data_IF_294660627085
#
_entry.id   IF_294660627085
#
_cell.length_a   1.000
_cell.length_b   1.000
_cell.length_c   1.000
_cell.angle_alpha   90.00
_cell.angle_beta   90.00
_cell.angle_gamma   90.00
#
_symmetry.space_group_name_H-M   'P 1'
#
loop_
_entity.id
_entity.type
_entity.pdbx_description
1 polymer ?
#
# COMPACT_ATOMS: atom_id res chain seq x y z
N UNK A 1 -34.58 -9.98 -19.86
CA UNK A 1 -34.04 -9.70 -18.45
C UNK A 1 -33.60 -9.08 -17.99
N UNK A 2 -34.80 -8.30 -17.55
CA UNK A 2 -33.97 -6.88 -16.84
C UNK A 2 -33.23 -7.45 -15.39
N UNK A 3 -31.83 -6.97 -15.19
CA UNK A 3 -30.88 -7.06 -14.34
C UNK A 3 -31.00 -6.45 -13.48
N UNK A 4 -31.81 -5.23 -13.39
CA UNK A 4 -32.32 -4.49 -12.36
C UNK A 4 -33.76 -3.88 -12.49
N UNK A 5 -34.68 -3.71 -12.04
CA UNK A 5 -36.00 -3.31 -11.50
C UNK A 5 -35.53 -1.44 -11.17
N UNK A 6 -36.50 -0.74 -11.85
CA UNK A 6 -36.76 0.74 -11.48
C UNK A 6 -35.61 1.88 -12.79
N UNK A 7 -35.93 2.87 -12.00
CA UNK A 7 -35.37 4.19 -12.91
C UNK A 7 -33.75 3.85 -12.68
N UNK A 8 -32.80 4.53 -14.39
CA UNK A 8 -31.26 4.19 -14.26
C UNK A 8 -30.75 5.82 -13.26
N UNK A 9 -29.61 5.09 -12.45
CA UNK A 9 -28.98 6.18 -12.30
C UNK A 9 -27.92 7.23 -13.13
N UNK A 10 -28.79 7.92 -13.92
CA UNK A 10 -28.32 8.81 -15.09
C UNK A 10 -27.01 9.71 -14.59
N UNK A 11 -27.46 10.48 -13.26
CA UNK A 11 -26.54 11.22 -13.05
C UNK A 11 -24.69 10.80 -12.54
N UNK A 12 -25.30 9.51 -12.25
CA UNK A 12 -23.98 8.79 -11.77
C UNK A 12 -23.37 7.67 -12.98
N UNK A 13 -24.03 7.42 -13.69
CA UNK A 13 -23.53 6.87 -15.30
C UNK A 13 -23.07 7.80 -15.37
N UNK A 14 -23.40 9.61 -15.95
CA UNK A 14 -22.58 10.59 -16.31
C UNK A 14 -21.58 10.89 -15.62
N UNK A 15 -21.24 10.74 -14.16
CA UNK A 15 -20.36 11.30 -13.03
C UNK A 15 -19.27 10.03 -13.60
N UNK A 16 -19.32 8.75 -13.89
CA UNK A 16 -18.38 7.84 -13.67
C UNK A 16 -17.96 8.19 -15.82
N UNK A 17 -18.55 8.27 -16.22
CA UNK A 17 -18.08 8.28 -18.00
C UNK A 17 -17.28 9.80 -17.58
N UNK A 18 -17.36 10.77 -17.16
CA UNK A 18 -16.52 11.85 -16.85
C UNK A 18 -15.17 11.55 -16.04
N UNK A 19 -15.44 11.05 -15.13
CA UNK A 19 -13.76 10.85 -14.31
C UNK A 19 -13.35 9.54 -15.27
N UNK A 20 -13.62 8.80 -15.86
CA UNK A 20 -12.67 7.70 -16.85
C UNK A 20 -12.52 8.60 -18.21
N UNK A 21 -12.67 9.49 -18.88
CA UNK A 21 -12.43 10.73 -19.26
C UNK A 21 -11.42 11.36 -18.49
N UNK A 22 -11.45 11.83 -17.97
CA UNK A 22 -10.41 12.55 -17.29
C UNK A 22 -9.34 11.73 -17.19
N UNK A 23 -9.42 10.55 -16.45
CA UNK A 23 -8.73 9.51 -16.21
C UNK A 23 -7.66 9.06 -17.49
N UNK A 24 -8.28 8.64 -18.70
CA UNK A 24 -7.51 8.35 -19.73
C UNK A 24 -7.08 9.39 -20.11
N UNK A 25 -7.35 10.87 -20.33
CA UNK A 25 -7.01 11.75 -21.09
C UNK A 25 -4.97 11.86 -20.25
N UNK A 26 -4.73 11.73 -19.52
CA UNK A 26 -3.25 11.74 -18.79
C UNK A 26 -3.15 10.48 -18.03
N UNK A 27 -3.36 9.43 -18.97
CA UNK A 27 -3.09 7.69 -17.93
C UNK A 27 -1.70 7.57 -18.33
N UNK A 28 -1.22 8.28 -18.98
CA UNK A 28 0.22 7.45 -19.52
C UNK A 28 1.41 7.93 -18.53
N UNK A 29 0.77 9.83 -18.46
CA UNK A 29 1.83 10.53 -17.53
C UNK A 29 1.24 10.22 -15.90
N UNK A 30 0.38 10.16 -15.38
CA UNK A 30 0.23 9.77 -14.13
C UNK A 30 0.49 8.03 -13.88
N UNK A 31 0.66 6.95 -14.94
CA UNK A 31 0.89 5.96 -14.40
C UNK A 31 2.71 5.88 -14.28
N UNK A 32 3.44 6.74 -15.16
CA UNK A 32 4.81 6.35 -15.34
C UNK A 32 4.62 7.33 -13.63
N UNK A 33 4.28 8.56 -13.53
CA UNK A 33 4.48 9.32 -12.02
C UNK A 33 4.54 8.10 -11.18
N UNK A 34 3.24 7.59 -10.78
CA UNK A 34 3.14 6.39 -10.01
C UNK A 34 3.86 5.21 -10.26
N UNK A 35 4.84 5.13 -10.78
CA UNK A 35 6.07 4.00 -11.10
C UNK A 35 7.04 4.27 -10.65
N UNK A 36 7.14 5.62 -10.55
CA UNK A 36 8.58 6.52 -10.31
C UNK A 36 8.22 6.60 -8.59
N UNK A 37 7.30 7.29 -8.66
CA UNK A 37 7.15 7.06 -6.83
C UNK A 37 7.59 5.51 -6.26
N UNK A 38 6.54 4.74 -6.80
CA UNK A 38 6.85 3.09 -5.97
C UNK A 38 8.09 2.78 -6.52
N UNK A 39 9.04 2.78 -6.82
CA UNK A 39 9.97 2.72 -7.33
C UNK A 39 11.23 3.18 -6.24
N UNK A 40 10.80 4.66 -6.30
CA UNK A 40 11.44 5.24 -4.81
C UNK A 40 11.34 4.70 -3.64
N UNK A 41 10.11 4.28 -3.84
CA UNK A 41 9.94 3.73 -2.26
C UNK A 41 10.45 2.13 -2.00
N UNK A 42 10.07 1.24 -3.00
CA UNK A 42 10.71 0.00 -2.68
C UNK A 42 12.40 -0.05 -2.31
N UNK A 43 13.17 1.30 -3.58
CA UNK A 43 14.36 1.15 -3.56
C UNK A 43 14.71 1.38 -1.71
N UNK A 44 14.14 2.84 -1.36
CA UNK A 44 14.09 3.53 -0.03
C UNK A 44 13.88 2.32 1.39
N UNK A 45 12.80 1.23 1.01
CA UNK A 45 12.39 0.50 1.66
C UNK A 45 13.13 -0.66 2.51
N UNK A 46 13.86 -1.24 0.65
CA UNK A 46 15.08 -2.14 0.96
C UNK A 46 16.51 -1.87 1.82
N UNK A 47 16.63 -0.23 2.11
CA UNK A 47 17.88 -0.28 3.05
C UNK A 47 17.66 -0.55 4.86
N UNK A 48 16.43 -0.52 4.55
CA UNK A 48 16.01 -0.87 6.14
C UNK A 48 16.00 -2.25 6.55
N UNK A 49 16.62 -3.25 7.13
CA UNK A 49 17.37 -4.22 7.37
C UNK A 49 15.85 -5.21 8.03
N UNK A 50 16.18 -6.37 7.31
CA UNK A 50 14.61 -7.52 7.98
C UNK A 50 13.31 -7.09 7.18
N UNK A 51 13.42 -5.93 6.20
CA UNK A 51 12.45 -5.66 5.56
C UNK A 51 11.64 -6.52 4.06
N UNK A 52 10.46 -7.42 4.15
CA UNK A 52 10.43 -8.21 3.13
C UNK A 52 9.39 -7.62 1.71
N UNK A 53 9.49 -6.78 0.76
CA UNK A 53 8.04 -6.30 -0.31
C UNK A 53 7.39 -7.31 -0.69
N UNK A 54 6.46 -7.28 -0.86
CA UNK A 54 5.60 -8.69 -1.26
C UNK A 54 4.95 -8.35 -2.22
N UNK A 55 4.55 -10.01 -3.48
CA UNK A 55 4.15 -9.82 -4.66
C UNK A 55 5.28 -9.23 -5.83
N UNK A 56 6.35 -9.04 -5.22
CA UNK A 56 7.31 -8.97 -6.22
C UNK A 56 7.39 -10.04 -6.75
N UNK A 57 8.13 -10.03 -8.78
CA UNK A 57 8.53 -11.04 -9.08
C UNK A 57 10.18 -11.34 -9.68
N UNK A 58 11.03 -12.02 -10.01
CA UNK A 58 12.06 -11.84 -9.70
C UNK A 58 12.66 -11.14 -10.70
N UNK A 59 11.93 -11.12 -11.66
CA UNK A 59 12.14 -10.53 -13.10
C UNK A 59 11.16 -8.91 -13.38
N UNK A 60 10.69 -8.79 -11.98
CA UNK A 60 10.49 -7.69 -11.84
C UNK A 60 10.80 -6.71 -10.73
N UNK A 61 11.42 -6.23 -10.51
CA UNK A 61 12.46 -6.07 -9.05
C UNK A 61 11.36 -5.06 -8.51
N UNK A 62 11.31 -4.17 -9.05
CA UNK A 62 10.15 -2.88 -8.43
C UNK A 62 8.22 -2.76 -8.85
N UNK A 63 8.03 -4.47 -9.13
CA UNK A 63 6.57 -4.73 -9.41
C UNK A 63 6.18 -4.18 -10.54
N UNK A 64 6.72 -4.47 -11.98
CA UNK A 64 6.69 -3.95 -13.58
C UNK A 64 5.61 -5.12 -13.36
N UNK A 65 3.89 -4.80 -14.14
CA UNK A 65 3.26 -5.64 -14.59
C UNK A 65 2.05 -5.78 -13.40
N UNK A 66 2.34 -5.04 -12.35
CA UNK A 66 1.38 -4.58 -11.10
C UNK A 66 1.33 -3.55 -10.69
N UNK A 67 0.21 -3.59 -9.69
CA UNK A 67 -0.59 -1.86 -9.44
C UNK A 67 0.16 -0.84 -9.14
N UNK A 68 0.58 0.39 -9.75
CA UNK A 68 1.59 0.58 -9.81
C UNK A 68 1.47 2.17 -8.91
N UNK A 69 -0.16 1.69 -7.91
CA UNK A 69 -0.29 2.56 -6.70
C UNK A 69 -0.57 1.90 -5.73
N UNK A 70 0.22 0.76 -5.69
CA UNK A 70 0.54 -0.24 -4.57
C UNK A 70 1.50 -0.95 -4.27
N UNK A 71 1.96 -0.81 -2.89
CA UNK A 71 3.21 -1.48 -2.49
C UNK A 71 2.69 -2.43 -0.96
N UNK A 72 2.85 -3.07 -0.83
CA UNK A 72 3.07 -4.29 0.40
C UNK A 72 4.07 -4.47 1.11
N UNK A 73 4.57 -4.11 2.53
CA UNK A 73 6.06 -4.52 2.84
C UNK A 73 5.56 -5.22 4.39
N UNK A 74 6.34 -5.89 4.43
CA UNK A 74 6.51 -6.78 5.67
C UNK A 74 7.74 -6.22 6.52
N UNK A 75 7.60 -5.65 7.63
CA UNK A 75 8.62 -5.38 9.08
C UNK A 75 9.02 -6.50 9.44
N UNK A 76 9.90 -7.34 9.35
CA UNK A 76 9.94 -8.42 10.71
C UNK A 76 10.37 -7.98 12.03
N UNK A 77 9.86 -8.27 12.99
CA UNK A 77 9.84 -7.72 14.22
C UNK A 77 9.10 -6.38 14.58
N UNK A 78 8.30 -5.84 13.89
CA UNK A 78 7.34 -4.85 14.43
C UNK A 78 5.81 -5.48 13.74
N UNK A 79 4.75 -5.03 14.86
CA UNK A 79 3.24 -5.56 14.63
C UNK A 79 2.81 -4.19 13.93
N UNK A 80 2.24 -5.03 12.75
CA UNK A 80 1.56 -3.74 11.81
C UNK A 80 0.87 -2.64 12.33
N UNK A 81 -0.24 -2.93 13.17
CA UNK A 81 -1.40 -1.90 14.49
C UNK A 81 -0.27 -0.84 14.52
N UNK A 82 1.01 -1.05 15.08
CA UNK A 82 1.73 -0.07 16.21
C UNK A 82 2.38 0.53 15.21
N UNK A 83 2.88 0.16 14.23
CA UNK A 83 3.71 0.65 13.21
C UNK A 83 2.64 1.92 12.16
N UNK A 84 1.59 1.32 12.16
CA UNK A 84 0.43 1.97 11.67
C UNK A 84 0.39 3.30 12.44
N UNK A 85 -0.16 3.29 13.62
CA UNK A 85 -0.52 4.23 14.41
C UNK A 85 0.81 5.23 15.19
N UNK A 86 2.08 4.52 14.74
CA UNK A 86 3.43 5.67 14.63
C UNK A 86 3.73 5.80 13.74
N UNK A 87 3.10 6.10 12.38
CA UNK A 87 3.15 6.11 10.99
C UNK A 87 1.89 8.00 11.13
N UNK A 88 0.79 7.23 11.16
CA UNK A 88 -0.72 8.07 11.65
C UNK A 88 0.02 9.43 13.11
N UNK A 89 1.11 9.17 13.41
CA UNK A 89 1.23 10.36 14.65
C UNK A 89 1.99 11.52 13.52
N UNK A 90 2.65 11.20 12.56
CA UNK A 90 3.57 11.61 11.77
C UNK A 90 2.66 12.33 10.73
N UNK A 91 0.98 12.02 10.39
CA UNK A 91 0.78 12.63 9.29
C UNK A 91 0.84 11.47 7.99
N UNK A 92 0.90 10.25 8.37
CA UNK A 92 1.26 9.39 7.38
C UNK A 92 0.40 8.15 7.53
N UNK A 93 -0.39 8.04 6.32
CA UNK A 93 -1.83 7.07 6.58
C UNK A 93 -1.76 5.84 5.87
N UNK A 94 -1.54 4.93 6.65
CA UNK A 94 -1.31 3.47 5.59
C UNK A 94 -2.36 2.40 5.90
N UNK A 95 -2.68 1.71 5.45
CA UNK A 95 -3.59 0.55 5.56
C UNK A 95 -2.65 -0.93 6.18
N UNK A 96 -3.23 -1.66 7.51
CA UNK A 96 -2.64 -2.72 8.11
C UNK A 96 -3.83 -3.97 7.22
N UNK A 97 -3.46 -4.84 7.25
CA UNK A 97 -4.46 -5.94 6.88
C UNK A 97 -5.59 -6.35 7.91
N UNK A 98 -5.27 -6.33 8.97
CA UNK A 98 -6.25 -6.61 10.18
C UNK A 98 -6.74 -5.53 10.16
N UNK A 99 -6.87 -4.66 9.85
CA UNK A 99 -7.60 -3.39 10.63
C UNK A 99 -9.17 -3.28 10.15
N UNK A 100 -9.94 -4.34 9.38
CA UNK A 100 -11.30 -3.94 8.70
C UNK A 100 -11.60 -5.40 9.62
N UNK A 101 -11.20 -6.02 10.88
CA UNK A 101 -12.04 -7.10 11.25
C UNK A 101 -11.59 -7.17 12.71
N UNK A 102 -12.54 -6.21 13.23
CA UNK A 102 -12.51 -5.52 14.50
C UNK A 102 -13.07 -6.62 15.64
N UNK A 103 -13.28 -7.75 14.90
CA UNK A 103 -14.48 -9.13 15.86
C UNK A 103 -13.52 -9.88 16.20
N UNK A 104 -13.08 -10.27 14.81
CA UNK A 104 -11.69 -11.59 14.95
C UNK A 104 -10.84 -11.43 14.17
N UNK A 105 -9.40 -10.72 14.60
CA UNK A 105 -8.18 -10.80 13.66
C UNK A 105 -8.11 -12.02 12.80
N UNK A 106 -8.92 -11.84 11.46
CA UNK A 106 -8.13 -12.93 10.58
C UNK A 106 -6.67 -12.67 9.64
N UNK A 107 -5.96 -13.52 9.43
CA UNK A 107 -4.71 -13.27 8.76
C UNK A 107 -5.48 -13.02 7.00
N UNK A 108 -5.32 -11.64 6.56
CA UNK A 108 -5.33 -11.65 5.53
C UNK A 108 -5.20 -12.29 4.45
N UNK A 109 -6.54 -12.83 3.63
CA UNK A 109 -6.40 -14.04 2.47
C UNK A 109 -5.38 -13.79 1.50
N UNK A 110 -5.48 -12.58 0.92
CA UNK A 110 -4.37 -11.67 -0.39
C UNK A 110 -2.94 -12.11 0.41
N UNK A 111 -2.57 -11.80 1.52
CA UNK A 111 -1.58 -12.09 1.79
C UNK A 111 -0.81 -13.54 1.49
N UNK A 112 -2.02 -14.09 2.12
CA UNK A 112 -1.79 -15.80 2.50
C UNK A 112 -1.64 -16.41 1.33
N UNK A 113 -2.58 -15.83 -0.31
CA UNK A 113 -3.04 -16.41 -1.69
C UNK A 113 -1.36 -15.82 -2.56
N UNK A 114 -0.31 -14.73 -1.96
CA UNK A 114 0.80 -14.48 -2.65
C UNK A 114 1.73 -14.83 -1.99
N UNK A 115 1.57 -15.97 -1.13
CA UNK A 115 2.57 -16.57 -0.59
C UNK A 115 3.72 -15.83 0.61
N UNK A 116 2.79 -14.84 1.14
CA UNK A 116 3.68 -14.45 2.58
C UNK A 116 3.57 -15.32 3.72
N UNK A 117 5.06 -15.30 4.19
CA UNK A 117 5.22 -16.48 5.58
C UNK A 117 4.59 -16.19 6.68
N UNK A 118 3.86 -17.04 7.25
CA UNK A 118 3.04 -16.83 8.28
C UNK A 118 3.45 -15.84 9.62
N UNK A 119 5.05 -16.18 9.63
CA UNK A 119 5.52 -14.99 10.49
C UNK A 119 5.36 -13.55 10.09
N UNK A 120 4.99 -13.11 8.81
CA UNK A 120 5.03 -11.87 8.87
C UNK A 120 3.49 -10.96 8.06
N UNK A 121 2.48 -11.73 8.56
CA UNK A 121 1.38 -11.64 8.14
C UNK A 121 0.74 -10.48 9.16
N UNK A 122 1.32 -10.59 10.46
CA UNK A 122 1.11 -8.97 11.15
C UNK A 122 1.85 -8.51 11.32
N UNK A 123 2.84 -8.09 10.31
CA UNK A 123 3.85 -7.27 10.16
C UNK A 123 3.77 -6.23 9.07
N UNK A 124 2.66 -6.48 8.37
CA UNK A 124 2.67 -6.32 6.97
C UNK A 124 1.74 -4.89 6.62
N UNK A 125 2.26 -4.33 6.17
CA UNK A 125 1.60 -2.60 5.70
C UNK A 125 1.40 -2.49 4.12
N UNK A 126 0.66 -1.76 4.19
CA UNK A 126 0.20 -1.05 2.61
C UNK A 126 0.14 -0.22 2.40
N UNK A 127 1.42 0.50 1.72
CA UNK A 127 1.52 1.57 1.22
C UNK A 127 0.14 1.75 -0.25
N UNK A 128 -0.47 2.85 0.06
CA UNK A 128 -1.24 3.45 -1.46
C UNK A 128 -0.90 4.79 -1.86
N UNK A 129 -0.81 4.96 -3.25
CA UNK A 129 0.01 6.52 -3.66
C UNK A 129 -1.48 6.62 -4.46
N UNK A 130 -1.76 8.16 -4.79
CA UNK A 130 -2.44 8.25 -5.83
C UNK A 130 -1.57 9.40 -7.01
N UNK A 131 -2.46 9.52 -7.85
CA UNK A 131 -1.77 11.04 -8.77
C UNK A 131 -1.68 12.08 -8.23
N UNK A 132 -1.73 12.35 -6.96
CA UNK A 132 -1.02 13.41 -6.21
C UNK A 132 0.11 13.32 -5.82
N UNK A 133 0.34 12.00 -5.51
CA UNK A 133 1.60 11.62 -4.50
C UNK A 133 2.90 12.18 -5.34
N UNK A 134 3.89 12.72 -4.09
CA UNK A 134 4.87 13.24 -4.78
C UNK A 134 6.38 12.73 -4.64
N UNK A 135 7.11 12.64 -4.66
CA UNK A 135 8.24 11.93 -4.90
C UNK A 135 8.77 12.85 -3.29
N UNK A 136 8.92 13.98 -3.21
CA UNK A 136 9.56 14.64 -1.54
C UNK A 136 8.18 13.94 -0.59
N UNK A 137 7.11 13.58 -0.76
CA UNK A 137 6.33 12.59 0.30
C UNK A 137 6.27 11.09 0.12
N UNK A 138 7.21 10.73 -0.72
CA UNK A 138 7.56 9.32 -0.58
C UNK A 138 9.16 9.75 0.27
N UNK A 139 9.91 10.25 0.67
CA UNK A 139 10.61 10.69 1.23
C UNK A 139 10.62 10.90 2.43
N UNK A 140 9.69 11.53 3.05
CA UNK A 140 9.47 11.90 4.37
C UNK A 140 8.83 10.88 5.02
N UNK A 141 7.91 10.15 4.23
CA UNK A 141 7.48 8.95 4.67
C UNK A 141 9.07 7.43 5.02
N UNK A 142 9.73 7.71 4.53
CA UNK A 142 11.12 6.66 4.23
C UNK A 142 11.75 7.01 5.27
N UNK A 143 11.98 8.27 5.43
CA UNK A 143 12.72 8.99 6.53
C UNK A 143 12.25 8.51 8.40
N UNK A 144 10.55 8.56 7.93
CA UNK A 144 9.72 8.20 9.41
C UNK A 144 9.78 7.02 9.72
N UNK A 145 10.37 6.07 8.49
CA UNK A 145 9.97 4.61 8.50
C UNK A 145 11.80 3.94 9.02
N UNK A 146 12.80 4.84 8.48
CA UNK A 146 13.92 4.73 9.04
C UNK A 146 14.14 5.12 10.64
N UNK A 147 13.30 6.20 11.15
CA UNK A 147 13.21 6.40 12.69
C UNK A 147 12.60 5.23 13.38
N UNK A 148 11.45 5.05 12.95
CA UNK A 148 10.07 4.51 13.98
C UNK A 148 10.25 2.83 14.16
N UNK A 149 11.15 2.50 12.67
CA UNK A 149 10.96 0.79 12.55
C UNK A 149 12.25 0.10 13.20
N UNK A 150 13.57 0.96 13.67
CA UNK A 150 14.52 0.33 14.67
C UNK A 150 14.58 0.73 15.84
N UNK A 151 13.56 1.77 16.34
CA UNK A 151 12.91 2.45 17.43
C UNK A 151 11.95 0.81 17.85
N UNK A 152 10.79 0.12 17.18
CA UNK A 152 9.69 -0.42 17.39
C UNK A 152 10.60 -1.97 18.09
N UNK A 153 11.53 -2.13 17.22
CA UNK A 153 11.91 -3.34 17.24
C UNK A 153 12.95 -3.04 18.61
N UNK A 154 13.49 -2.51 19.13
CA UNK A 154 13.69 -2.64 20.32
C UNK A 154 12.86 -2.49 21.55
N UNK A 155 11.99 -2.62 21.24
CA UNK A 155 10.67 -2.65 22.52
C UNK A 155 9.60 -3.70 22.20
N UNK A 156 9.56 -4.28 20.92
CA UNK A 156 9.26 -5.79 20.82
C UNK A 156 10.49 -6.98 20.92
N UNK A 157 11.52 -6.71 21.35
CA UNK A 157 12.45 -7.79 22.02
C UNK A 157 12.55 -8.10 23.77
N UNK A 158 11.59 -7.40 24.30
CA UNK A 158 11.17 -7.67 26.07
C UNK A 158 10.04 -8.17 25.90
#
# INVERSE_FOLDING_TARGET
DSLRSGTENVPGIAGLAKAAEMLYSRFDEDHARLCACKRRFIEGVRELDQVTVNGLLPDAPYGEGTAAHIVSVSFAGVRSEVLLHALEDKGIYVSAGSACSAHKPQPSATLKAIGVDKSLLDSTIRFSFSVFTTEEEIDVCLRALYNIVPMLRRYSRR
#
